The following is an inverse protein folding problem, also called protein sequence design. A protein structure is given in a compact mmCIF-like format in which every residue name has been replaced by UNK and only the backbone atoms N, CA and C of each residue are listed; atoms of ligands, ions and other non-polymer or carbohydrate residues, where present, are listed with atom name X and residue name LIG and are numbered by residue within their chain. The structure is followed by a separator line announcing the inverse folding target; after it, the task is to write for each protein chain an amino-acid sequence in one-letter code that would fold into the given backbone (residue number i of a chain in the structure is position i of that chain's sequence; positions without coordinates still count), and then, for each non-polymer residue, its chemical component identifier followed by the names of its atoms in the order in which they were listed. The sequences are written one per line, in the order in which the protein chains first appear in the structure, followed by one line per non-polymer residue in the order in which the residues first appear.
data_IF_276917682121
#
_entry.id   IF_276917682121
#
_cell.length_a   1.000
_cell.length_b   1.000
_cell.length_c   1.000
_cell.angle_alpha   90.00
_cell.angle_beta   90.00
_cell.angle_gamma   90.00
#
_symmetry.space_group_name_H-M   'P 1'
#
loop_
_entity.id
_entity.type
_entity.pdbx_description
1 polymer ?
#
# COMPACT_ATOMS: atom_id res chain seq x y z
N UNK A 1 3.94 -5.89 -29.34
CA UNK A 1 3.10 -4.34 -29.21
C UNK A 1 2.38 -4.12 -28.04
N UNK A 2 2.56 -3.00 -27.20
CA UNK A 2 2.08 -2.75 -25.95
C UNK A 2 0.82 -2.35 -26.24
N UNK A 3 -0.25 -2.86 -25.28
CA UNK A 3 -1.79 -2.63 -25.40
C UNK A 3 -1.65 -1.56 -24.21
N UNK A 4 -2.16 -0.51 -24.52
CA UNK A 4 -2.71 0.21 -23.12
C UNK A 4 -3.99 -0.06 -22.88
N UNK A 5 -4.29 -0.25 -21.60
CA UNK A 5 -5.46 -0.64 -20.89
C UNK A 5 -6.10 0.58 -19.74
N UNK A 6 -7.05 0.47 -19.55
CA UNK A 6 -7.51 1.58 -18.58
C UNK A 6 -7.99 1.01 -17.56
N UNK A 7 -7.31 1.13 -16.34
CA UNK A 7 -7.58 0.67 -15.19
C UNK A 7 -8.60 1.78 -14.23
N UNK A 8 -9.98 0.99 -13.58
CA UNK A 8 -10.46 1.66 -13.06
C UNK A 8 -10.14 1.53 -11.69
N UNK A 9 -9.70 2.23 -10.74
CA UNK A 9 -9.13 2.19 -9.85
C UNK A 9 -10.26 2.40 -8.07
N UNK A 10 -11.56 3.08 -8.87
CA UNK A 10 -12.88 3.36 -8.06
C UNK A 10 -12.35 4.29 -6.75
N UNK A 11 -11.17 4.86 -7.06
CA UNK A 11 -10.70 6.04 -6.41
C UNK A 11 -12.17 7.47 -6.37
N UNK A 12 -12.48 7.63 -4.87
CA UNK A 12 -13.31 8.95 -4.75
C UNK A 12 -12.78 9.92 -4.79
N UNK A 13 -11.09 9.89 -4.40
CA UNK A 13 -10.48 11.27 -4.69
C UNK A 13 -8.88 11.29 -5.50
N UNK A 14 -8.19 12.50 -5.57
CA UNK A 14 -7.43 12.16 -6.01
C UNK A 14 -6.10 11.27 -5.91
N UNK A 15 -5.67 10.62 -7.18
CA UNK A 15 -4.66 9.24 -6.67
C UNK A 15 -3.47 10.35 -6.79
N UNK A 16 -2.97 10.30 -5.77
CA UNK A 16 -1.59 11.40 -5.49
C UNK A 16 -0.18 10.45 -6.08
N UNK A 17 -0.02 8.82 -5.70
CA UNK A 17 1.18 8.36 -6.01
C UNK A 17 0.65 6.68 -6.14
N UNK A 18 1.81 6.16 -7.30
CA UNK A 18 1.22 4.79 -7.92
C UNK A 18 2.70 4.16 -7.71
N UNK A 19 2.84 3.13 -7.02
CA UNK A 19 4.14 2.33 -6.20
C UNK A 19 4.17 0.91 -7.34
N UNK A 20 4.64 -0.07 -8.33
CA UNK A 20 5.02 -1.56 -8.46
C UNK A 20 6.07 -1.62 -7.55
N UNK A 21 5.21 -2.87 -7.24
CA UNK A 21 6.65 -4.48 -6.48
C UNK A 21 7.90 -4.05 -7.11
N UNK A 22 8.79 -4.96 -7.10
CA UNK A 22 10.21 -5.34 -7.74
C UNK A 22 9.47 -5.74 -8.50
N UNK A 23 9.09 -6.95 -8.51
CA UNK A 23 8.22 -8.06 -9.41
C UNK A 23 7.30 -7.79 -11.09
N UNK A 24 7.02 -6.07 -10.99
CA UNK A 24 5.95 -5.64 -11.55
C UNK A 24 4.61 -6.69 -11.25
N UNK A 25 4.23 -7.66 -10.48
CA UNK A 25 3.59 -8.27 -10.18
C UNK A 25 2.09 -7.94 -9.75
N UNK A 26 2.52 -6.63 -8.84
CA UNK A 26 1.60 -5.85 -7.98
C UNK A 26 1.40 -4.14 -7.60
N UNK A 27 1.03 -3.80 -7.53
CA UNK A 27 0.96 -2.35 -7.64
C UNK A 27 0.08 -1.44 -5.94
N UNK A 28 0.73 -0.94 -5.33
CA UNK A 28 -0.04 0.19 -4.57
C UNK A 28 -0.17 1.22 -5.10
N UNK A 29 -1.42 1.72 -4.90
CA UNK A 29 -2.08 3.18 -4.99
C UNK A 29 -2.69 3.97 -3.92
N UNK A 30 -1.89 5.33 -3.46
CA UNK A 30 -2.93 5.54 -2.32
C UNK A 30 -4.02 6.53 -2.91
N UNK A 31 -5.22 6.67 -2.21
CA UNK A 31 -6.37 7.35 -2.50
C UNK A 31 -7.65 6.98 -1.39
N UNK A 32 -8.19 8.05 -0.80
CA UNK A 32 -9.22 8.22 0.27
C UNK A 32 -10.55 7.68 -0.79
N UNK A 33 -10.74 6.34 -0.96
CA UNK A 33 -11.95 5.36 -1.25
C UNK A 33 -11.98 4.16 -1.45
N UNK A 34 -13.21 3.76 -2.12
CA UNK A 34 -13.22 2.13 -1.85
C UNK A 34 -12.52 1.64 -3.59
N UNK A 35 -12.63 -0.36 -3.48
CA UNK A 35 -12.22 -0.70 -4.09
C UNK A 35 -11.91 -0.89 -5.70
N UNK A 36 -11.14 -1.43 -6.42
CA UNK A 36 -11.61 -1.60 -7.65
C UNK A 36 -12.02 -2.97 -8.14
N UNK A 37 -12.89 -2.42 -9.15
CA UNK A 37 -13.79 -3.34 -10.52
C UNK A 37 -13.02 -4.46 -11.19
N UNK A 38 -11.82 -4.24 -11.28
CA UNK A 38 -10.59 -4.68 -12.82
C UNK A 38 -9.45 -4.96 -12.00
N UNK A 39 -9.01 -5.05 -10.70
CA UNK A 39 -8.05 -5.50 -10.55
C UNK A 39 -8.31 -6.26 -8.70
N UNK A 40 -7.27 -7.30 -8.56
CA UNK A 40 -7.57 -8.36 -7.52
C UNK A 40 -6.85 -7.32 -6.40
N UNK A 41 -8.51 -6.94 -5.54
CA UNK A 41 -7.74 -6.23 -4.50
C UNK A 41 -7.08 -7.42 -3.22
N UNK A 42 -5.65 -6.84 -3.51
CA UNK A 42 -5.09 -7.86 -2.21
C UNK A 42 -4.91 -7.45 -0.40
N UNK A 43 -5.17 -5.95 -0.44
CA UNK A 43 -5.67 -5.54 0.67
C UNK A 43 -6.43 -4.17 0.81
N UNK A 44 -7.24 -3.66 1.65
CA UNK A 44 -6.99 -1.99 1.91
C UNK A 44 -7.13 -1.75 3.44
N UNK A 45 -6.49 -0.79 3.53
CA UNK A 45 -6.48 -0.19 5.19
C UNK A 45 -6.63 1.15 4.85
N UNK A 46 -7.02 1.70 5.95
CA UNK A 46 -6.42 3.29 6.63
C UNK A 46 -5.40 3.24 7.26
N UNK A 47 -4.09 3.47 6.98
CA UNK A 47 -3.32 3.82 7.51
C UNK A 47 -2.84 5.18 8.31
N UNK A 48 -3.40 5.91 7.32
CA UNK A 48 -3.08 8.00 7.53
C UNK A 48 -4.41 8.78 8.07
N UNK A 49 -4.36 9.69 9.04
CA UNK A 49 -5.63 10.38 8.96
C UNK A 49 -5.36 11.94 7.93
N UNK A 50 -4.82 11.50 7.44
CA UNK A 50 -4.72 12.80 5.99
C UNK A 50 -4.41 12.06 4.84
N UNK A 51 -4.27 12.93 3.58
CA UNK A 51 -3.69 12.34 2.60
C UNK A 51 -2.61 11.87 2.23
N UNK A 52 -2.37 10.49 1.73
CA UNK A 52 -1.37 9.96 1.12
C UNK A 52 -0.46 10.60 0.42
N UNK A 53 0.55 11.15 0.30
CA UNK A 53 1.26 11.68 -0.97
C UNK A 53 2.25 10.94 -1.53
N UNK A 54 2.79 9.97 -1.20
CA UNK A 54 3.96 8.77 -1.46
C UNK A 54 3.40 7.36 -1.21
N UNK A 55 3.69 5.94 -1.81
CA UNK A 55 3.68 4.93 -1.50
C UNK A 55 5.47 4.64 -2.34
N UNK A 56 5.62 3.60 -1.53
CA UNK A 56 6.82 2.81 -2.32
C UNK A 56 7.29 1.70 -1.87
N UNK A 57 7.90 0.12 -2.43
CA UNK A 57 7.94 -0.59 -1.83
C UNK A 57 9.07 -0.83 -1.30
N UNK A 58 9.21 -1.44 -0.47
CA UNK A 58 11.13 -1.89 -0.08
C UNK A 58 11.99 -2.87 -1.12
N UNK A 59 12.69 -3.39 -1.12
CA UNK A 59 13.43 -3.88 -1.92
C UNK A 59 13.12 -5.61 -0.95
N UNK A 60 12.36 -6.61 -1.71
CA UNK A 60 12.51 -7.82 -1.50
C UNK A 60 13.34 -8.55 -0.95
N UNK A 61 14.88 -8.54 -0.48
CA UNK A 61 15.46 -8.82 0.92
C UNK A 61 14.96 -8.54 1.71
N UNK A 62 14.00 -7.37 2.12
CA UNK A 62 13.84 -6.84 3.55
C UNK A 62 12.45 -7.61 3.86
N UNK A 63 11.74 -8.43 2.75
CA UNK A 63 10.66 -8.88 2.79
C UNK A 63 9.50 -8.35 1.70
N UNK A 64 8.14 -8.10 2.29
CA UNK A 64 7.70 -7.90 1.52
C UNK A 64 6.91 -6.49 2.73
N UNK A 65 7.44 -5.29 2.52
CA UNK A 65 7.41 -4.29 3.24
C UNK A 65 7.33 -2.74 2.19
N UNK A 66 6.09 -1.95 2.67
CA UNK A 66 5.66 -0.54 1.96
C UNK A 66 6.17 0.28 2.84
N UNK A 67 6.37 1.72 2.65
CA UNK A 67 6.51 2.88 3.10
C UNK A 67 5.61 3.74 2.52
N UNK A 68 4.85 4.56 3.82
CA UNK A 68 3.66 5.85 3.11
C UNK A 68 4.31 6.96 3.76
N UNK A 69 4.26 8.28 3.17
CA UNK A 69 4.25 9.46 3.71
C UNK A 69 2.97 9.85 3.76
N UNK A 70 2.44 10.93 4.50
CA UNK A 70 1.15 11.41 4.65
C UNK A 70 1.18 13.12 4.67
N UNK A 71 0.25 14.01 4.91
CA UNK A 71 0.16 14.84 4.71
C UNK A 71 -0.14 15.75 6.38
N UNK A 72 -0.41 14.03 7.29
CA UNK A 72 -0.85 14.19 8.69
C UNK A 72 0.68 14.62 9.31
N UNK A 73 1.79 14.28 8.69
CA UNK A 73 3.18 15.05 9.17
C UNK A 73 3.78 13.75 9.62
N UNK A 74 3.17 12.24 9.49
CA UNK A 74 3.57 11.04 9.93
C UNK A 74 3.74 10.40 8.44
N UNK A 75 4.87 8.95 8.60
CA UNK A 75 5.76 8.54 7.69
C UNK A 75 5.27 6.88 8.30
N UNK A 76 4.77 6.30 7.80
CA UNK A 76 4.30 5.01 8.48
C UNK A 76 5.09 3.68 7.45
N UNK A 77 5.79 2.62 7.95
CA UNK A 77 6.38 1.36 7.60
C UNK A 77 5.35 0.21 7.90
N UNK A 78 4.65 -0.05 6.85
CA UNK A 78 3.80 -1.64 7.03
C UNK A 78 4.70 -2.95 6.25
N UNK A 79 4.54 -4.14 6.87
CA UNK A 79 4.61 -5.31 6.54
C UNK A 79 3.66 -6.23 6.20
N UNK A 80 3.78 -7.14 5.17
CA UNK A 80 3.09 -7.72 4.97
C UNK A 80 3.17 -9.14 5.89
N UNK A 81 1.98 -10.06 6.31
CA UNK A 81 1.94 -10.65 7.16
C UNK A 81 1.22 -12.20 6.66
N UNK A 82 1.94 -12.73 6.01
CA UNK A 82 0.68 -14.12 5.43
C UNK A 82 0.37 -14.64 5.99
N UNK A 83 -0.42 -14.70 6.83
CA UNK A 83 -1.87 -15.68 7.59
C UNK A 83 -1.61 -17.52 7.01
N UNK A 84 -1.48 -18.48 8.01
CA UNK A 84 -1.04 -19.71 7.84
C UNK A 84 -2.54 -19.92 6.92
N UNK A 85 -2.42 -20.81 5.81
CA UNK A 85 -3.25 -21.00 4.94
C UNK A 85 -3.76 -22.40 5.60
N UNK A 86 -5.10 -22.97 6.24
CA UNK A 86 -6.12 -23.37 6.58
C UNK A 86 -6.26 -24.64 5.72
N UNK A 87 -5.53 -24.72 4.79
CA UNK A 87 -5.45 -25.90 4.09
C UNK A 87 -4.72 -25.78 2.42
N UNK A 88 -4.67 -26.81 1.35
CA UNK A 88 -3.60 -26.89 0.47
C UNK A 88 -4.46 -26.08 -0.88
N UNK A 89 -3.84 -24.93 -1.07
CA UNK A 89 -4.31 -24.42 -2.04
C UNK A 89 -5.30 -23.22 -1.66
N UNK A 90 -5.52 -23.01 -0.39
CA UNK A 90 -6.22 -21.79 0.31
C UNK A 90 -4.76 -20.93 0.16
N UNK A 91 -4.89 -19.78 -0.80
CA UNK A 91 -4.30 -18.48 -0.15
C UNK A 91 -4.49 -18.07 1.20
N UNK A 92 -3.36 -17.71 2.26
CA UNK A 92 -3.76 -17.20 3.49
C UNK A 92 -3.83 -15.89 3.56
N UNK A 93 -4.33 -15.39 4.57
CA UNK A 93 -4.97 -14.36 4.68
C UNK A 93 -4.39 -13.63 4.95
N UNK A 94 -4.00 -12.35 3.84
CA UNK A 94 -2.91 -11.69 4.06
C UNK A 94 -3.16 -10.29 4.50
N UNK A 95 -2.89 -9.80 5.65
CA UNK A 95 -3.13 -8.45 6.12
C UNK A 95 -1.63 -7.60 6.87
N UNK A 96 -1.95 -6.77 6.62
CA UNK A 96 -1.13 -5.46 6.82
C UNK A 96 -1.12 -4.55 8.11
N UNK A 97 0.46 -4.83 8.44
CA UNK A 97 0.61 -4.59 10.37
C UNK A 97 1.66 -3.34 10.09
N UNK A 98 1.09 -2.15 10.61
CA UNK A 98 2.10 -1.00 11.09
C UNK A 98 3.44 -1.69 12.14
N UNK A 99 4.49 -1.80 11.27
CA UNK A 99 6.11 -1.91 11.99
C UNK A 99 6.77 -0.96 12.45
N UNK A 100 6.28 0.99 12.06
CA UNK A 100 6.89 1.50 12.71
C UNK A 100 6.19 2.94 11.98
N UNK A 101 6.09 4.34 12.87
CA UNK A 101 5.71 5.16 12.44
C UNK A 101 6.79 6.11 12.98
N UNK A 102 7.29 7.01 11.97
CA UNK A 102 7.52 8.29 11.87
C UNK A 102 7.14 9.15 11.79
N UNK A 103 7.05 10.03 13.22
CA UNK A 103 6.22 10.97 13.79
C UNK A 103 7.16 12.43 13.24
N UNK A 104 6.89 13.71 12.96
CA UNK A 104 7.96 14.51 13.02
C UNK A 104 8.01 15.10 14.35
N UNK A 105 9.73 15.32 14.48
CA UNK A 105 10.19 16.08 15.57
C UNK A 105 9.96 17.21 15.97
N UNK A 106 9.10 17.23 16.82
CA UNK A 106 8.24 18.64 17.63
C UNK A 106 9.73 19.16 18.56
N UNK A 107 10.43 19.38 17.84
CA UNK A 107 11.33 20.52 19.02
C UNK A 107 11.69 21.73 17.57
N UNK A 108 10.55 22.57 18.21
CA UNK A 108 10.67 23.77 17.87
C UNK A 108 12.59 24.18 17.81
N UNK A 109 12.68 24.89 16.59
CA UNK A 109 14.26 26.10 16.67
C UNK A 109 13.77 27.16 16.94
#
# INVERSE_FOLDING_TARGET
MFEAHNLYAEHKDLIHDIAYDFYDQRMATCSNGDEPENWHLSASWKGHSGSVWKVTWAHPEFGQELATCSFDRTAAVWEEIVGEASGPGERGIRYWVRRTNLDDSRTSV
#
